data_IF_433245145244
#
_entry.id   IF_433245145244
#
_cell.length_a   1.000
_cell.length_b   1.000
_cell.length_c   1.000
_cell.angle_alpha   90.00
_cell.angle_beta   90.00
_cell.angle_gamma   90.00
#
_symmetry.space_group_name_H-M   'P 1'
#
loop_
_entity.id
_entity.type
_entity.pdbx_description
1 polymer ?
#
# COMPACT_ATOMS: atom_id res chain seq x y z
N UNK A 1 -7.64 -11.58 16.60
CA UNK A 1 -7.04 -10.44 17.34
C UNK A 1 -6.34 -9.95 15.63
N UNK A 2 -6.86 -8.56 15.34
CA UNK A 2 -5.69 -7.74 14.57
C UNK A 2 -4.88 -6.77 15.08
N UNK A 3 -3.23 -7.32 14.65
CA UNK A 3 -2.42 -6.43 15.23
C UNK A 3 -2.44 -4.93 14.98
N UNK A 4 -2.28 -3.94 15.72
CA UNK A 4 -1.41 -2.84 14.71
C UNK A 4 -0.05 -2.52 15.49
N UNK A 5 0.31 -1.53 14.45
CA UNK A 5 2.12 -1.44 14.68
C UNK A 5 2.30 0.17 14.91
N UNK A 6 2.27 0.81 15.68
CA UNK A 6 2.01 2.06 16.47
C UNK A 6 3.23 3.01 16.62
N UNK A 7 4.43 2.18 17.32
CA UNK A 7 5.40 2.50 18.00
C UNK A 7 6.88 2.57 16.33
N UNK A 8 7.89 3.04 16.79
CA UNK A 8 8.93 3.28 15.98
C UNK A 8 9.08 1.77 15.46
N UNK A 9 9.59 1.01 16.44
CA UNK A 9 9.96 0.03 16.79
C UNK A 9 9.27 -0.98 15.76
N UNK A 10 7.95 -1.28 16.98
CA UNK A 10 6.62 -2.24 15.72
C UNK A 10 6.48 -1.95 14.33
N UNK A 11 6.89 -0.50 13.80
CA UNK A 11 6.75 -0.25 12.31
C UNK A 11 8.01 -1.08 11.99
N UNK A 12 9.26 -0.62 12.37
CA UNK A 12 10.18 -1.52 11.58
C UNK A 12 10.05 -2.74 11.93
N UNK A 13 9.75 -3.88 12.75
CA UNK A 13 9.02 -5.08 12.67
C UNK A 13 8.18 -5.30 11.68
N UNK A 14 7.29 -4.40 11.04
CA UNK A 14 6.44 -4.89 10.22
C UNK A 14 6.81 -4.66 8.96
N UNK A 15 8.41 -3.32 8.73
CA UNK A 15 8.90 -3.56 7.76
C UNK A 15 9.65 -5.05 7.03
N UNK A 16 10.21 -5.51 8.14
CA UNK A 16 10.96 -6.80 8.16
C UNK A 16 9.86 -7.66 7.73
N UNK A 17 8.66 -7.67 8.20
CA UNK A 17 7.50 -8.91 8.32
C UNK A 17 6.66 -8.31 7.06
N UNK A 18 7.00 -7.83 6.02
CA UNK A 18 6.59 -7.23 4.60
C UNK A 18 7.76 -7.78 3.82
N UNK A 19 8.75 -7.14 4.20
CA UNK A 19 9.91 -7.89 3.05
C UNK A 19 9.92 -8.78 2.44
N UNK A 20 10.32 -8.91 1.28
CA UNK A 20 10.55 -10.25 0.48
C UNK A 20 9.03 -10.69 -0.58
N UNK A 21 7.67 -10.11 -0.18
CA UNK A 21 6.62 -10.23 -0.73
C UNK A 21 6.25 -9.06 -1.80
N UNK A 22 5.99 -9.89 -3.18
CA UNK A 22 5.70 -9.02 -4.30
C UNK A 22 4.17 -8.98 -4.25
N UNK A 23 3.60 -9.57 -3.60
CA UNK A 23 2.20 -9.41 -3.44
C UNK A 23 2.12 -8.02 -2.09
N UNK A 24 3.02 -8.05 -1.24
CA UNK A 24 2.93 -7.03 0.03
C UNK A 24 3.51 -5.62 -0.62
N UNK A 25 4.05 -4.83 -1.94
CA UNK A 25 4.49 -4.29 -2.08
C UNK A 25 4.01 -2.90 -1.94
N UNK A 26 2.61 -2.79 -2.09
CA UNK A 26 1.85 -1.34 -1.78
C UNK A 26 1.93 -0.85 -0.03
N UNK A 27 2.15 -1.73 0.43
CA UNK A 27 1.95 -2.21 1.95
C UNK A 27 3.60 -1.98 2.65
N UNK A 28 4.32 -2.81 2.04
CA UNK A 28 5.57 -2.54 2.68
C UNK A 28 6.59 -1.37 1.94
N UNK A 29 6.11 -0.58 1.20
CA UNK A 29 6.71 0.84 0.07
C UNK A 29 5.36 1.86 1.08
N UNK A 30 4.37 1.84 2.24
CA UNK A 30 3.97 2.65 3.17
C UNK A 30 4.27 2.46 4.18
N UNK A 31 4.63 1.83 4.96
CA UNK A 31 5.75 1.28 6.37
C UNK A 31 6.60 2.14 6.09
N UNK A 32 7.70 1.74 5.08
CA UNK A 32 8.80 2.42 4.33
C UNK A 32 8.80 4.05 4.74
N UNK A 33 7.69 4.89 3.97
CA UNK A 33 7.39 5.95 3.52
C UNK A 33 7.01 6.45 5.01
N UNK A 34 6.13 5.73 5.57
CA UNK A 34 5.90 5.99 7.03
C UNK A 34 7.19 6.30 8.35
N UNK A 35 8.13 5.50 8.30
CA UNK A 35 9.34 5.04 9.14
C UNK A 35 10.05 6.61 8.23
N UNK A 36 10.42 6.79 7.10
CA UNK A 36 11.51 7.44 6.51
C UNK A 36 10.92 8.83 6.75
N UNK A 37 9.16 9.32 7.19
CA UNK A 37 8.70 10.48 7.29
C UNK A 37 8.85 11.14 6.09
N UNK A 38 8.72 10.54 4.55
CA UNK A 38 8.98 11.33 3.34
C UNK A 38 7.66 11.84 3.16
N UNK A 39 6.47 11.56 3.36
CA UNK A 39 5.32 12.12 3.49
C UNK A 39 4.56 12.94 4.64
N UNK A 40 5.54 13.68 5.16
CA UNK A 40 4.76 14.08 6.62
C UNK A 40 3.66 14.65 6.52
N UNK A 41 3.02 14.86 5.25
CA UNK A 41 1.36 15.39 5.13
C UNK A 41 0.43 13.97 5.10
N UNK A 42 0.85 12.92 5.11
CA UNK A 42 0.09 11.46 5.07
C UNK A 42 0.77 10.52 6.41
N UNK A 43 0.02 10.19 7.18
CA UNK A 43 -0.16 9.06 8.39
C UNK A 43 -0.64 7.66 7.71
N UNK A 44 -0.05 6.96 8.14
CA UNK A 44 -0.23 5.54 7.87
C UNK A 44 -0.97 4.67 9.34
N UNK A 45 -2.05 4.40 9.34
CA UNK A 45 -2.36 3.11 10.54
C UNK A 45 -2.07 1.96 9.70
N UNK A 46 -1.07 0.90 10.61
CA UNK A 46 -0.80 -0.34 9.93
C UNK A 46 -1.05 -1.02 11.04
N UNK A 47 -1.50 -2.41 10.11
CA UNK A 47 -2.56 -3.79 10.65
C UNK A 47 -2.13 -4.88 9.54
N UNK A 48 -1.93 -5.91 10.92
CA UNK A 48 -1.49 -7.29 10.55
C UNK A 48 -2.48 -8.20 11.24
N UNK A 49 -2.61 -9.07 10.35
CA UNK A 49 -3.82 -10.55 10.65
C UNK A 49 -3.23 -11.49 10.73
N UNK A 50 -2.82 -12.68 10.96
CA UNK A 50 -3.10 -12.98 12.63
C UNK A 50 -2.18 -12.16 12.92
N UNK A 51 -2.60 -12.01 14.80
CA UNK A 51 -1.89 -11.33 15.30
C UNK A 51 -0.29 -11.84 15.44
N UNK A 52 0.11 -12.65 15.54
CA UNK A 52 1.69 -13.37 16.01
C UNK A 52 2.43 -13.38 14.44
N UNK A 53 1.77 -14.02 13.85
CA UNK A 53 2.18 -14.51 12.32
C UNK A 53 1.24 -13.65 11.14
N UNK A 54 1.45 -12.42 11.00
CA UNK A 54 0.74 -11.47 9.90
C UNK A 54 0.30 -11.90 8.93
N UNK A 55 -0.41 -12.57 7.67
CA UNK A 55 -0.75 -12.71 6.37
C UNK A 55 -1.12 -12.27 5.52
N UNK A 56 -2.35 -11.34 6.21
CA UNK A 56 -2.83 -10.43 5.96
C UNK A 56 -2.56 -9.14 6.63
N UNK A 57 -3.01 -7.93 5.53
CA UNK A 57 -2.75 -6.43 6.35
C UNK A 57 -3.43 -5.91 5.56
N UNK A 58 -3.44 -4.77 6.45
CA UNK A 58 -4.73 -3.36 6.00
C UNK A 58 -3.81 -2.21 6.55
N UNK A 59 -3.51 -1.44 5.32
CA UNK A 59 -3.34 0.17 5.89
C UNK A 59 -4.11 0.95 5.53
N UNK A 60 -4.36 1.85 6.51
CA UNK A 60 -5.50 3.68 6.45
C UNK A 60 -4.16 4.35 6.05
N UNK A 61 -4.16 5.07 4.80
CA UNK A 61 -3.35 6.27 5.13
C UNK A 61 -4.16 7.67 4.86
N UNK A 62 -4.06 8.36 5.69
CA UNK A 62 -4.68 9.50 5.82
C UNK A 62 -3.86 10.35 5.31
N UNK A 63 -4.72 10.97 4.12
CA UNK A 63 -3.51 12.95 3.62
C UNK A 63 -4.78 13.99 3.68
N UNK A 64 -3.60 14.84 4.42
CA UNK A 64 -4.38 16.08 4.51
C UNK A 64 -5.37 16.42 3.12
N UNK A 65 -4.57 16.61 2.41
CA UNK A 65 -5.19 16.78 0.97
C UNK A 65 -6.39 16.19 0.06
N UNK A 66 -6.21 14.61 0.04
CA UNK A 66 -6.83 14.01 -0.74
C UNK A 66 -7.59 13.17 0.64
N UNK A 67 -8.37 12.08 0.09
CA UNK A 67 -9.22 11.22 0.82
C UNK A 67 -8.61 10.05 1.32
N UNK A 68 -8.80 9.56 2.52
CA UNK A 68 -8.23 8.66 3.13
C UNK A 68 -8.17 7.44 2.00
N UNK A 69 -6.95 6.80 1.80
CA UNK A 69 -6.55 5.54 1.40
C UNK A 69 -6.51 4.05 1.49
N UNK A 70 -7.29 3.09 1.54
CA UNK A 70 -7.45 1.94 2.38
C UNK A 70 -6.41 0.82 0.95
N UNK A 71 -5.41 0.44 1.57
CA UNK A 71 -4.73 -0.52 1.42
C UNK A 71 -5.07 -1.85 1.77
N UNK A 72 -5.18 -3.13 1.11
CA UNK A 72 -5.47 -4.32 1.55
C UNK A 72 -4.95 -5.47 1.07
N UNK A 73 -3.98 -6.28 1.34
CA UNK A 73 -3.23 -6.93 0.38
C UNK A 73 -2.96 -7.96 1.49
N UNK A 74 -2.69 -9.64 0.99
CA UNK A 74 -2.11 -11.06 1.44
C UNK A 74 -0.78 -11.50 1.13
N UNK A 75 -0.04 -12.00 2.61
CA UNK A 75 1.46 -11.95 1.55
C UNK A 75 1.24 -13.60 0.43
N UNK A 76 0.49 -14.02 0.36
CA UNK A 76 0.16 -15.38 -0.59
C UNK A 76 -0.95 -15.29 -1.25
N UNK A 77 -1.59 -15.61 -2.20
CA UNK A 77 -3.11 -16.01 -2.67
C UNK A 77 -3.58 -17.32 -2.46
N UNK A 78 -2.46 -18.20 -2.48
CA UNK A 78 -2.67 -19.93 -2.57
C UNK A 78 -3.36 -20.64 -1.50
N UNK A 79 -3.04 -19.85 -0.38
CA UNK A 79 -3.09 -20.35 1.11
C UNK A 79 -4.11 -20.00 2.74
N UNK A 80 -5.08 -18.82 1.68
CA UNK A 80 -6.15 -17.67 2.52
C UNK A 80 -7.47 -18.79 2.42
N UNK A 81 -7.98 -19.23 3.52
CA UNK A 81 -9.43 -19.44 3.25
C UNK A 81 -10.44 -17.93 3.27
N UNK A 82 -11.45 -18.46 2.55
CA UNK A 82 -12.30 -17.69 3.21
C UNK A 82 -13.33 -17.03 4.21
N UNK A 83 -12.86 -18.19 5.37
CA UNK A 83 -12.79 -18.38 6.53
C UNK A 83 -12.04 -16.99 6.96
N UNK A 84 -10.53 -17.35 6.98
CA UNK A 84 -9.84 -16.26 7.06
C UNK A 84 -10.00 -14.56 6.61
N UNK A 85 -10.28 -14.72 5.68
CA UNK A 85 -11.06 -13.26 4.73
C UNK A 85 -11.76 -12.96 5.76
N UNK A 86 -12.93 -13.68 5.88
CA UNK A 86 -14.08 -12.71 6.55
C UNK A 86 -13.59 -12.55 7.96
N UNK A 87 -13.03 -13.22 8.80
CA UNK A 87 -12.28 -12.79 10.27
C UNK A 87 -11.33 -11.79 10.24
N UNK A 88 -10.80 -11.50 9.39
CA UNK A 88 -9.73 -10.25 9.16
C UNK A 88 -10.48 -9.33 8.68
N UNK A 89 -11.53 -8.95 7.84
CA UNK A 89 -12.56 -8.39 7.32
C UNK A 89 -13.12 -7.92 8.69
N UNK A 90 -13.71 -8.77 9.04
CA UNK A 90 -14.57 -8.23 10.40
C UNK A 90 -14.34 -7.56 11.42
N UNK A 91 -12.54 -8.17 11.72
CA UNK A 91 -11.84 -7.48 12.72
C UNK A 91 -11.21 -5.72 12.47
N UNK A 92 -10.95 -5.73 11.23
CA UNK A 92 -11.22 -4.23 10.39
C UNK A 92 -12.07 -3.09 10.27
N UNK A 93 -13.20 -4.04 10.17
CA UNK A 93 -14.56 -2.94 9.86
C UNK A 93 -14.89 -2.21 10.80
N UNK A 94 -14.48 -2.05 12.36
CA UNK A 94 -14.26 -1.33 12.93
C UNK A 94 -13.42 0.31 12.45
N UNK A 95 -12.22 0.14 12.23
CA UNK A 95 -11.55 1.15 11.87
C UNK A 95 -12.12 1.81 10.25
N UNK A 96 -12.84 0.66 9.32
CA UNK A 96 -13.11 1.47 7.92
C UNK A 96 -14.61 1.94 8.31
N UNK A 97 -14.99 1.89 9.53
CA UNK A 97 -16.77 2.72 9.63
C UNK A 97 -16.42 3.86 10.43
N UNK A 98 -15.25 4.60 10.81
CA UNK A 98 -14.32 5.65 11.04
C UNK A 98 -13.90 6.77 9.65
N UNK A 99 -14.10 5.85 8.51
CA UNK A 99 -14.08 7.02 7.74
C UNK A 99 -14.90 7.35 7.21
N UNK A 100 -15.23 8.65 6.77
CA UNK A 100 -16.39 8.81 6.01
C UNK A 100 -16.84 8.64 4.55
N UNK A 101 -15.63 8.83 3.60
CA UNK A 101 -15.13 8.29 2.62
C UNK A 101 -13.87 7.53 2.56
N UNK A 102 -13.95 6.87 1.98
CA UNK A 102 -12.20 6.16 1.39
C UNK A 102 -12.15 5.50 -0.07
N UNK A 103 -10.80 5.42 -0.54
CA UNK A 103 -10.78 4.88 -1.63
C UNK A 103 -10.30 3.38 -1.56
N UNK A 104 -10.83 2.34 -1.74
CA UNK A 104 -9.85 1.13 -1.38
C UNK A 104 -9.00 0.44 -2.83
N UNK A 105 -8.04 0.37 -2.31
CA UNK A 105 -6.97 -0.97 -3.36
C UNK A 105 -6.77 -2.20 -2.68
N UNK A 106 -7.40 -3.08 -3.29
CA UNK A 106 -7.47 -4.42 -2.22
C UNK A 106 -6.76 -5.34 -3.54
N UNK A 107 -5.52 -5.92 -2.95
CA UNK A 107 -4.63 -6.74 -3.79
C UNK A 107 -5.24 -8.38 -3.09
N UNK A 108 -5.65 -9.12 -4.62
CA UNK A 108 -6.20 -10.35 -4.17
C UNK A 108 -7.95 -10.66 -4.75
N UNK A 109 -8.44 -11.32 -5.48
CA UNK A 109 -9.59 -11.23 -6.34
C UNK A 109 -10.09 -11.87 -4.93
N UNK A 110 -10.05 -12.94 -3.95
CA UNK A 110 -10.62 -13.65 -3.13
C UNK A 110 -11.51 -12.04 -1.90
N UNK A 111 -10.32 -11.46 -1.80
CA UNK A 111 -10.08 -10.45 -0.52
C UNK A 111 -11.13 -9.40 -1.18
N UNK A 112 -10.78 -8.90 -2.01
CA UNK A 112 -11.74 -7.97 -3.18
C UNK A 112 -12.93 -8.67 -3.29
N UNK A 113 -13.54 -9.87 -3.70
CA UNK A 113 -14.58 -10.53 -3.73
C UNK A 113 -15.14 -10.30 -2.25
N UNK A 114 -14.87 -10.74 -0.99
CA UNK A 114 -15.29 -10.98 -0.10
C UNK A 114 -15.93 -9.34 1.08
N UNK A 115 -14.89 -8.76 0.24
CA UNK A 115 -14.82 -7.13 1.42
C UNK A 115 -15.93 -6.84 0.60
N UNK A 116 -16.09 -6.90 -0.72
CA UNK A 116 -18.29 -6.32 -1.42
C UNK A 116 -18.97 -7.15 -1.26
N UNK A 117 -18.79 -8.34 -0.83
CA UNK A 117 -20.08 -9.21 -0.65
C UNK A 117 -20.28 -8.43 1.53
N UNK A 118 -19.47 -8.37 1.96
CA UNK A 118 -19.51 -8.24 3.56
C UNK A 118 -19.70 -6.55 3.87
N UNK A 119 -19.00 -5.82 3.17
CA UNK A 119 -19.55 -4.58 3.60
C UNK A 119 -20.36 -3.91 2.63
N UNK A 120 -20.96 -4.67 1.45
CA UNK A 120 -21.83 -3.53 0.39
C UNK A 120 -22.72 -2.91 1.08
N UNK A 121 -23.49 -3.31 2.14
CA UNK A 121 -24.50 -2.69 3.06
C UNK A 121 -24.12 -1.28 3.72
N UNK A 122 -22.74 -1.09 4.35
CA UNK A 122 -21.99 0.10 5.17
C UNK A 122 -21.30 0.64 3.80
N UNK A 123 -20.97 0.24 2.40
CA UNK A 123 -19.74 1.02 1.34
C UNK A 123 -20.47 1.23 0.16
N UNK A 124 -20.75 1.97 0.14
CA UNK A 124 -20.66 2.01 -1.75
C UNK A 124 -19.66 1.66 -2.78
N UNK A 125 -19.08 1.13 -2.78
CA UNK A 125 -18.38 0.43 -3.98
C UNK A 125 -18.63 0.50 -5.34
N UNK A 126 -18.44 1.75 -5.65
CA UNK A 126 -18.66 2.05 -7.16
C UNK A 126 -17.89 1.53 -8.34
N UNK A 127 -16.90 0.79 -8.33
CA UNK A 127 -15.95 0.76 -9.23
C UNK A 127 -15.34 -0.37 -8.99
N UNK A 128 -15.34 -1.03 -10.54
CA UNK A 128 -15.02 -2.66 -10.78
C UNK A 128 -13.63 -2.69 -10.35
N UNK A 129 -13.40 -4.47 -9.77
CA UNK A 129 -12.06 -5.02 -9.76
C UNK A 129 -11.36 -4.38 -11.27
N UNK A 130 -10.08 -3.11 -11.14
CA UNK A 130 -9.36 -3.18 -11.99
C UNK A 130 -7.85 -4.01 -12.28
N UNK A 131 -8.00 -5.10 -13.19
CA UNK A 131 -6.71 -5.93 -13.19
C UNK A 131 -5.44 -5.02 -13.32
N UNK A 132 -4.81 -4.85 -12.00
CA UNK A 132 -3.45 -3.97 -11.89
C UNK A 132 -2.26 -5.07 -12.37
N UNK A 133 -1.41 -4.62 -13.28
CA UNK A 133 -0.40 -5.99 -13.42
C UNK A 133 1.01 -5.12 -13.08
N UNK A 134 1.50 -6.25 -11.71
CA UNK A 134 2.32 -5.51 -11.30
C UNK A 134 3.62 -6.20 -12.09
N UNK A 135 4.50 -5.35 -12.63
CA UNK A 135 5.74 -5.75 -13.39
C UNK A 135 7.28 -5.74 -11.87
N UNK A 136 7.73 -7.15 -11.85
CA UNK A 136 8.82 -7.32 -10.70
C UNK A 136 10.08 -7.61 -11.87
N UNK A 137 10.96 -6.91 -11.52
CA UNK A 137 12.47 -6.79 -12.28
C UNK A 137 13.13 -7.10 -10.68
N UNK A 138 13.41 -8.66 -10.92
CA UNK A 138 15.13 -8.84 -10.33
C UNK A 138 15.89 -7.87 -9.93
N UNK A 139 16.73 -8.33 -8.37
CA UNK A 139 17.75 -7.32 -8.48
C UNK A 139 19.38 -7.27 -8.85
N UNK A 140 19.16 -8.54 -10.24
CA UNK A 140 20.79 -8.96 -10.82
C UNK A 140 19.88 -8.06 -12.11
N UNK A 141 18.92 -8.02 -12.37
CA UNK A 141 18.33 -7.03 -13.93
C UNK A 141 18.27 -5.40 -13.48
N UNK A 142 18.05 -5.31 -11.65
CA UNK A 142 17.91 -3.84 -11.67
C UNK A 142 19.28 -3.23 -11.41
N UNK A 143 20.42 -4.43 -11.54
CA UNK A 143 21.95 -3.60 -10.97
C UNK A 143 22.96 -3.51 -12.16
N UNK A 144 22.14 -4.30 -13.32
CA UNK A 144 22.59 -3.87 -15.12
C UNK A 144 21.58 -2.96 -15.36
N UNK A 145 19.99 -2.63 -14.90
CA UNK A 145 19.72 -1.16 -15.78
C UNK A 145 20.72 -0.34 -15.12
N UNK A 146 20.88 -0.30 -13.69
CA UNK A 146 21.55 0.68 -13.06
C UNK A 146 22.80 1.08 -13.77
N UNK A 147 23.34 0.57 -14.21
CA UNK A 147 25.31 0.30 -14.89
C UNK A 147 24.65 0.93 -16.54
N UNK A 148 23.42 0.72 -17.07
CA UNK A 148 23.13 1.11 -18.15
C UNK A 148 23.15 3.13 -18.64
N UNK A 149 24.03 3.19 -19.45
CA UNK A 149 24.05 4.58 -19.76
C UNK A 149 23.00 5.09 -21.08
N UNK A 150 21.98 5.61 -20.32
CA UNK A 150 21.34 5.87 -21.51
C UNK A 150 21.36 7.01 -22.31
N UNK A 151 21.57 6.86 -23.65
CA UNK A 151 21.99 8.19 -24.48
C UNK A 151 19.97 8.72 -24.84
N UNK A 152 19.93 10.31 -24.45
CA UNK A 152 18.83 10.71 -25.55
C UNK A 152 19.10 11.37 -26.53
N UNK A 153 18.29 11.04 -27.52
CA UNK A 153 18.49 12.08 -28.79
C UNK A 153 19.01 13.63 -29.05
N UNK A 154 19.34 13.79 -30.03
CA UNK A 154 20.00 15.03 -30.04
C UNK A 154 18.71 16.29 -29.76
N UNK A 155 19.40 16.97 -28.54
CA UNK A 155 18.53 18.07 -28.34
C UNK A 155 17.55 18.05 -27.24
N UNK A 156 17.67 16.85 -26.95
CA UNK A 156 16.85 15.85 -25.29
C UNK A 156 17.79 16.18 -24.21
N UNK A 157 17.44 16.28 -22.92
CA UNK A 157 18.57 16.07 -21.64
C UNK A 157 17.40 16.27 -20.65
N UNK A 158 17.97 15.08 -19.78
CA UNK A 158 17.59 15.05 -18.06
C UNK A 158 17.60 15.95 -17.36
N UNK A 159 16.39 16.57 -17.35
CA UNK A 159 16.30 17.64 -15.78
C UNK A 159 15.37 16.77 -14.93
N UNK A 160 16.23 16.99 -13.44
CA UNK A 160 15.65 17.08 -12.24
C UNK A 160 14.56 17.46 -12.09
N UNK A 161 13.40 17.33 -11.50
CA UNK A 161 12.18 18.01 -11.25
C UNK A 161 12.57 18.30 -9.99
N UNK A 162 13.18 19.42 -9.78
CA UNK A 162 13.03 19.77 -8.27
C UNK A 162 11.51 21.07 -8.08
N UNK A 163 10.76 21.11 -7.14
CA UNK A 163 9.44 21.59 -7.10
C UNK A 163 9.98 23.10 -6.49
N UNK A 164 10.92 23.07 -5.77
CA UNK A 164 11.54 24.46 -5.66
C UNK A 164 11.87 25.37 -6.49
N UNK A 165 12.09 24.93 -7.68
CA UNK A 165 12.68 25.51 -8.59
C UNK A 165 11.82 26.38 -9.35
N UNK A 166 10.72 25.97 -9.38
CA UNK A 166 9.15 26.67 -10.00
C UNK A 166 9.60 27.79 -9.63
N UNK A 167 9.77 28.28 -8.27
CA UNK A 167 9.15 29.53 -7.40
C UNK A 167 10.50 30.46 -7.86
N UNK A 168 11.71 30.44 -8.65
CA UNK A 168 12.51 31.23 -8.55
C UNK A 168 12.12 32.28 -10.10
N UNK A 169 11.39 31.55 -11.11
CA UNK A 169 11.38 32.38 -12.80
C UNK A 169 10.12 32.40 -12.59
N UNK A 170 9.51 33.47 -11.84
CA UNK A 170 8.71 34.42 -11.66
C UNK A 170 8.94 36.13 -10.24
N UNK A 171 10.03 35.93 -10.65
CA UNK A 171 10.54 37.94 -10.61
C UNK A 171 11.26 38.16 -11.96
#
# INVERSE_FOLDING_TARGET
MLRSFVTASELSEAFDLTTGSPYLLPIHYSIRHELQGVFPEAKCSIFGYPYHNPQMWMIIRRNQFTRPHVFMASRTQLFITESDIDAFLMLTLPYLLELSEFSARILGIQLSTRMSELFSSHFDFSAPSYLSNYFLISETKQRLISKMTIQLAEGYEFTELDPDVRLKTKR
#
